data_IF_169907854739
#
_entry.id   IF_169907854739
#
_cell.length_a   1.000
_cell.length_b   1.000
_cell.length_c   1.000
_cell.angle_alpha   90.00
_cell.angle_beta   90.00
_cell.angle_gamma   90.00
#
_symmetry.space_group_name_H-M   'P 1'
#
loop_
_entity.id
_entity.type
_entity.pdbx_description
1 polymer ?
#
# COMPACT_ATOMS: atom_id res chain seq x y z
N UNK A 1 -21.00 -42.32 -29.07
CA UNK A 1 -21.80 -41.12 -28.72
C UNK A 1 -23.00 -42.18 -27.95
N UNK A 2 -23.88 -42.28 -28.76
CA UNK A 2 -24.90 -42.83 -27.53
C UNK A 2 -24.61 -43.81 -26.44
N UNK A 3 -23.77 -45.13 -26.76
CA UNK A 3 -23.20 -46.33 -26.00
C UNK A 3 -22.56 -45.37 -24.62
N UNK A 4 -21.61 -44.31 -24.59
CA UNK A 4 -21.01 -43.46 -23.86
C UNK A 4 -21.46 -42.72 -23.13
N UNK A 5 -22.87 -42.17 -23.09
CA UNK A 5 -23.63 -41.05 -22.42
C UNK A 5 -24.78 -42.59 -21.54
N UNK A 6 -24.80 -43.65 -22.08
CA UNK A 6 -25.46 -44.51 -20.87
C UNK A 6 -24.64 -44.84 -20.11
N UNK A 7 -23.39 -45.52 -20.90
CA UNK A 7 -22.18 -45.30 -19.52
C UNK A 7 -22.09 -44.69 -18.77
N UNK A 8 -21.84 -43.52 -18.81
CA UNK A 8 -21.44 -42.26 -17.90
C UNK A 8 -23.14 -42.25 -16.94
N UNK A 9 -24.38 -42.06 -17.84
CA UNK A 9 -26.00 -42.27 -16.81
C UNK A 9 -25.56 -43.38 -15.93
N UNK A 10 -24.73 -44.66 -15.96
CA UNK A 10 -24.69 -45.69 -15.07
C UNK A 10 -23.56 -45.17 -14.19
N UNK A 11 -22.43 -44.80 -14.56
CA UNK A 11 -21.62 -44.93 -13.63
C UNK A 11 -21.82 -43.78 -12.55
N UNK A 12 -22.46 -42.25 -13.11
CA UNK A 12 -22.79 -41.50 -12.21
C UNK A 12 -23.96 -42.29 -10.96
N UNK A 13 -24.95 -43.18 -11.78
CA UNK A 13 -25.78 -43.56 -10.81
C UNK A 13 -25.61 -44.70 -9.73
N UNK A 14 -24.18 -45.20 -9.66
CA UNK A 14 -23.49 -46.30 -8.66
C UNK A 14 -22.79 -45.17 -8.34
N UNK A 15 -21.94 -44.14 -8.33
CA UNK A 15 -21.58 -43.22 -7.73
C UNK A 15 -22.48 -42.37 -6.50
N UNK A 16 -23.90 -42.36 -7.47
CA UNK A 16 -24.87 -41.36 -6.50
C UNK A 16 -25.16 -42.55 -5.25
N UNK A 17 -25.36 -43.86 -5.36
CA UNK A 17 -25.58 -44.66 -4.82
C UNK A 17 -24.64 -45.34 -3.25
N UNK A 18 -23.76 -45.33 -4.33
CA UNK A 18 -21.94 -45.32 -2.83
C UNK A 18 -22.05 -43.82 -1.83
N UNK A 19 -22.45 -42.76 -2.84
CA UNK A 19 -22.51 -41.80 -1.77
C UNK A 19 -23.53 -41.46 -0.59
N UNK A 20 -25.04 -42.47 -0.90
CA UNK A 20 -25.78 -42.34 -0.81
C UNK A 20 -26.11 -43.46 0.95
N UNK A 21 -25.10 -44.44 0.27
CA UNK A 21 -24.97 -45.62 1.02
C UNK A 21 -23.81 -45.60 2.47
N UNK A 22 -22.69 -44.38 1.91
CA UNK A 22 -21.88 -43.66 2.67
C UNK A 22 -22.74 -42.80 4.26
N UNK A 23 -22.84 -44.04 5.34
CA UNK A 23 -23.51 -43.29 5.96
C UNK A 23 -22.11 -42.70 7.00
N UNK A 24 -22.01 -41.56 6.49
CA UNK A 24 -21.30 -40.18 7.44
C UNK A 24 -21.37 -40.21 8.58
N UNK A 25 -20.58 -40.68 9.42
CA UNK A 25 -20.45 -40.38 10.72
C UNK A 25 -20.63 -38.97 11.15
N UNK A 26 -22.13 -38.29 11.41
CA UNK A 26 -22.32 -37.10 11.85
C UNK A 26 -21.64 -36.53 12.90
N UNK A 27 -20.77 -37.60 14.17
CA UNK A 27 -20.44 -37.30 14.83
C UNK A 27 -18.54 -36.99 13.85
N UNK A 28 -17.92 -37.48 13.16
CA UNK A 28 -16.64 -37.20 12.58
C UNK A 28 -16.58 -35.82 12.06
N UNK A 29 -18.16 -35.45 11.15
CA UNK A 29 -18.42 -34.57 10.44
C UNK A 29 -18.59 -33.13 11.59
N UNK A 30 -18.82 -33.36 12.78
CA UNK A 30 -18.58 -32.59 14.05
C UNK A 30 -17.31 -32.18 14.50
N UNK A 31 -16.68 -33.45 14.59
CA UNK A 31 -14.94 -33.14 14.84
C UNK A 31 -14.34 -32.49 13.92
N UNK A 32 -14.39 -32.67 12.63
CA UNK A 32 -13.93 -32.18 11.34
C UNK A 32 -14.27 -30.27 11.83
N UNK A 33 -15.44 -29.98 12.05
CA UNK A 33 -15.87 -28.83 12.22
C UNK A 33 -14.85 -28.34 13.03
N UNK A 34 -14.78 -28.88 14.56
CA UNK A 34 -14.55 -28.46 15.57
C UNK A 34 -12.85 -28.30 15.02
N UNK A 35 -12.57 -29.33 14.34
CA UNK A 35 -10.81 -28.83 13.81
C UNK A 35 -10.41 -27.77 12.97
N UNK A 36 -11.97 -27.25 11.86
CA UNK A 36 -11.94 -26.48 11.36
C UNK A 36 -12.09 -25.15 11.70
N UNK A 37 -12.52 -24.48 12.87
CA UNK A 37 -12.51 -24.10 13.71
C UNK A 37 -11.52 -23.12 14.48
N UNK A 38 -10.86 -24.94 15.23
CA UNK A 38 -9.75 -24.08 15.70
C UNK A 38 -8.40 -23.96 14.81
N UNK A 39 -8.64 -24.14 13.42
CA UNK A 39 -7.23 -23.83 12.99
C UNK A 39 -7.78 -22.25 12.38
N UNK A 40 -9.30 -22.09 12.14
CA UNK A 40 -9.42 -20.53 12.23
C UNK A 40 -9.09 -19.82 13.22
N UNK A 41 -9.37 -19.88 14.50
CA UNK A 41 -9.09 -18.86 15.72
C UNK A 41 -7.32 -19.18 15.82
N UNK A 42 -6.62 -20.22 15.46
CA UNK A 42 -4.88 -20.14 15.36
C UNK A 42 -4.66 -19.07 14.33
N UNK A 43 -5.42 -19.39 12.92
CA UNK A 43 -5.28 -17.82 12.04
C UNK A 43 -5.45 -16.19 12.39
N UNK A 44 -6.47 -16.30 12.75
CA UNK A 44 -7.10 -15.24 13.79
C UNK A 44 -5.95 -14.55 14.75
N UNK A 45 -5.58 -15.58 15.49
CA UNK A 45 -4.21 -15.41 16.60
C UNK A 45 -3.24 -14.68 15.97
N UNK A 46 -2.43 -15.31 14.83
CA UNK A 46 -1.71 -15.10 14.18
C UNK A 46 -1.54 -13.95 13.68
N UNK A 47 -3.04 -13.66 13.07
CA UNK A 47 -2.87 -12.23 12.09
C UNK A 47 -3.35 -10.70 13.28
N UNK A 48 -3.16 -11.26 14.42
CA UNK A 48 -3.48 -10.20 15.61
C UNK A 48 -2.10 -10.37 16.13
N UNK A 49 -1.53 -11.31 16.20
CA UNK A 49 -0.14 -10.41 16.52
C UNK A 49 1.00 -10.37 15.80
N UNK A 50 0.52 -10.12 13.88
CA UNK A 50 1.65 -9.43 13.02
C UNK A 50 0.91 -7.92 12.87
N UNK A 51 -0.15 -7.81 13.67
CA UNK A 51 -0.81 -6.65 13.36
C UNK A 51 -0.24 -5.78 14.84
N UNK A 52 -0.24 -6.63 16.17
CA UNK A 52 0.25 -6.10 17.30
C UNK A 52 1.81 -5.76 16.94
N UNK A 53 2.71 -6.26 15.82
CA UNK A 53 3.78 -6.25 16.04
C UNK A 53 4.02 -5.26 14.46
N UNK A 54 3.36 -4.78 13.89
CA UNK A 54 3.24 -3.29 12.77
C UNK A 54 2.88 -2.26 13.93
N UNK A 55 1.87 -2.48 14.71
CA UNK A 55 1.67 -1.10 15.49
C UNK A 55 2.88 -0.65 16.05
N UNK A 56 3.62 -2.00 16.85
CA UNK A 56 4.65 -1.43 17.49
C UNK A 56 6.28 -0.92 16.63
N UNK A 57 6.32 -1.23 15.46
CA UNK A 57 7.27 -0.27 14.58
C UNK A 57 6.97 0.62 13.81
N UNK A 58 5.55 0.76 14.01
CA UNK A 58 4.77 2.39 14.00
C UNK A 58 4.99 3.33 15.06
N UNK A 59 4.55 2.40 16.31
CA UNK A 59 4.95 3.68 16.99
C UNK A 59 5.66 3.97 17.75
N UNK A 60 7.47 2.79 17.45
CA UNK A 60 8.70 3.36 17.54
C UNK A 60 8.78 4.31 16.13
N UNK A 61 8.53 4.13 15.21
CA UNK A 61 8.74 4.93 14.47
C UNK A 61 8.35 6.22 14.68
N UNK A 62 7.23 6.28 15.08
CA UNK A 62 6.27 7.83 15.43
C UNK A 62 6.95 8.51 16.72
N UNK A 63 7.19 7.49 17.56
CA UNK A 63 8.59 8.42 18.71
C UNK A 63 9.91 9.03 17.87
N UNK A 64 10.29 8.14 17.42
CA UNK A 64 11.60 8.52 16.83
C UNK A 64 11.09 10.22 15.82
N UNK A 65 10.76 10.07 15.16
CA UNK A 65 9.99 11.11 14.45
C UNK A 65 9.95 12.77 15.27
N UNK A 66 9.02 12.08 16.34
CA UNK A 66 8.10 13.17 17.69
C UNK A 66 9.86 13.70 18.13
N UNK A 67 10.56 12.65 18.50
CA UNK A 67 11.93 13.04 18.80
C UNK A 67 12.63 14.04 18.49
N UNK A 68 13.30 13.69 16.88
CA UNK A 68 13.50 14.85 15.80
C UNK A 68 13.29 15.77 15.39
N UNK A 69 11.69 16.38 15.83
CA UNK A 69 10.88 17.46 15.96
C UNK A 69 11.09 18.01 17.06
N UNK A 70 10.76 17.48 17.75
CA UNK A 70 11.23 17.91 19.40
C UNK A 70 12.78 18.71 19.79
N UNK A 71 13.81 17.87 19.29
CA UNK A 71 14.93 18.28 19.43
C UNK A 71 15.24 19.80 18.34
N UNK A 72 14.64 19.97 17.14
CA UNK A 72 14.62 20.79 16.51
C UNK A 72 14.30 22.05 16.89
N UNK A 73 13.29 22.20 17.80
CA UNK A 73 12.38 23.33 18.25
C UNK A 73 12.71 23.26 19.78
N UNK A 74 13.53 22.65 20.65
CA UNK A 74 13.81 22.82 21.93
C UNK A 74 14.84 21.13 22.01
N UNK A 75 16.17 21.73 21.23
CA UNK A 75 17.27 20.53 21.60
C UNK A 75 17.44 20.23 22.99
N UNK A 76 16.93 21.07 24.28
CA UNK A 76 17.72 20.90 25.29
C UNK A 76 17.14 19.62 26.24
N UNK A 77 15.49 19.25 25.56
CA UNK A 77 13.97 18.78 25.93
C UNK A 77 14.14 17.41 25.68
N UNK A 78 13.92 16.50 26.24
CA UNK A 78 13.83 14.67 25.50
C UNK A 78 12.39 14.39 25.65
N UNK A 79 11.93 13.70 24.60
CA UNK A 79 10.16 13.51 24.35
C UNK A 79 9.87 12.88 25.77
N UNK A 80 10.32 12.09 27.04
CA UNK A 80 10.12 11.66 27.87
C UNK A 80 9.62 12.78 29.07
N UNK A 81 10.28 14.17 28.71
CA UNK A 81 9.93 15.25 29.53
C UNK A 81 8.88 15.39 29.69
N UNK A 82 7.77 15.78 30.73
CA UNK A 82 6.72 15.91 30.77
C UNK A 82 6.10 17.44 30.28
N UNK A 83 7.57 18.46 30.81
CA UNK A 83 7.47 19.87 30.04
C UNK A 83 7.83 19.90 29.28
N UNK A 84 8.46 19.25 28.06
CA UNK A 84 8.82 19.42 26.50
C UNK A 84 7.60 20.06 25.84
N UNK A 85 6.32 19.30 26.47
CA UNK A 85 4.90 20.14 25.49
C UNK A 85 4.31 21.19 26.37
N UNK A 86 4.65 21.76 27.26
CA UNK A 86 4.28 22.68 27.83
C UNK A 86 4.26 24.57 26.96
N UNK A 87 3.18 24.16 26.23
CA UNK A 87 3.16 25.64 25.16
C UNK A 87 2.55 26.70 26.13
N UNK A 88 2.95 28.03 26.47
CA UNK A 88 2.21 28.67 27.39
C UNK A 88 0.92 29.25 26.83
N UNK A 89 -0.05 28.65 28.52
CA UNK A 89 -1.25 29.16 28.36
C UNK A 89 -1.20 30.01 27.66
N UNK A 90 -1.92 30.37 26.81
CA UNK A 90 -2.57 31.72 25.75
C UNK A 90 -1.88 31.74 24.71
N UNK A 91 -0.86 30.70 24.42
CA UNK A 91 0.00 30.89 22.67
C UNK A 91 -1.03 30.20 21.32
N UNK A 92 -1.73 29.21 22.08
CA UNK A 92 -2.54 27.86 21.35
C UNK A 92 -3.93 29.32 21.18
N UNK A 93 -4.50 29.81 21.77
CA UNK A 93 -5.32 30.70 21.49
C UNK A 93 -5.04 31.96 20.64
N UNK A 94 -4.23 32.59 21.27
CA UNK A 94 -3.39 34.14 20.40
C UNK A 94 -2.72 33.46 19.08
N UNK A 95 -2.19 32.45 18.82
CA UNK A 95 -2.60 32.12 17.30
C UNK A 95 -3.78 31.53 16.70
N UNK A 96 -4.62 31.06 17.15
CA UNK A 96 -5.93 30.95 16.54
C UNK A 96 -6.71 31.89 16.31
N UNK A 97 -6.55 33.40 17.14
CA UNK A 97 -7.47 34.27 16.95
C UNK A 97 -6.33 34.95 16.22
N UNK A 98 -5.20 35.16 16.18
CA UNK A 98 -4.49 36.26 14.95
C UNK A 98 -4.88 35.59 13.79
N UNK A 99 -4.99 33.68 13.13
CA UNK A 99 -5.51 33.31 12.21
C UNK A 99 -6.66 33.65 11.51
N UNK A 100 -8.20 33.44 12.69
CA UNK A 100 -9.19 34.32 12.46
C UNK A 100 -9.20 35.45 12.54
N UNK A 101 -8.60 36.39 13.07
CA UNK A 101 -8.70 37.88 12.30
C UNK A 101 -8.24 38.26 11.30
N UNK A 102 -7.16 37.64 10.75
CA UNK A 102 -6.48 37.21 8.90
C UNK A 102 -7.80 36.92 8.32
N UNK A 103 -8.07 35.71 8.81
CA UNK A 103 -9.81 35.10 7.78
C UNK A 103 -10.48 36.57 7.62
N UNK A 104 -10.30 36.90 8.57
CA UNK A 104 -11.84 38.06 8.44
C UNK A 104 -11.71 39.14 7.55
N UNK A 105 -10.17 39.51 7.75
CA UNK A 105 -9.31 41.00 7.17
C UNK A 105 -9.59 40.81 5.20
N UNK A 106 -9.34 39.27 5.20
CA UNK A 106 -8.90 38.46 3.70
C UNK A 106 -10.53 38.51 2.79
N UNK A 107 -11.45 37.97 4.16
CA UNK A 107 -12.90 38.15 3.40
C UNK A 107 -13.83 39.67 3.44
N UNK A 108 -13.18 40.47 3.76
CA UNK A 108 -13.41 41.63 3.79
C UNK A 108 -12.73 42.56 2.77
N UNK A 109 -11.15 42.35 2.34
CA UNK A 109 -10.89 42.42 1.36
C UNK A 109 -11.52 42.24 0.05
N UNK A 110 -11.53 40.70 -0.16
CA UNK A 110 -12.34 39.97 -1.42
C UNK A 110 -13.84 40.90 -1.38
N UNK A 111 -14.74 40.90 -0.68
CA UNK A 111 -15.44 41.89 -0.66
C UNK A 111 -16.11 43.34 -1.06
N UNK A 112 -14.68 43.53 -0.46
CA UNK A 112 -14.55 45.36 -1.34
C UNK A 112 -14.03 45.08 -2.58
N UNK A 113 -13.43 44.07 -2.98
CA UNK A 113 -12.54 44.26 -4.24
C UNK A 113 -13.59 43.72 -5.21
N UNK A 114 -14.41 42.69 -4.97
CA UNK A 114 -16.12 42.48 -5.71
C UNK A 114 -16.78 43.55 -5.79
N UNK A 115 -17.20 44.28 -4.97
CA UNK A 115 -18.07 45.83 -5.09
C UNK A 115 -17.27 46.74 -5.81
N UNK A 116 -15.90 46.92 -5.80
CA UNK A 116 -15.66 47.72 -6.92
C UNK A 116 -15.91 47.32 -8.55
N UNK A 117 -15.55 45.92 -8.61
CA UNK A 117 -15.39 45.61 -9.71
C UNK A 117 -17.03 45.26 -10.15
N UNK A 118 -17.95 44.77 -9.61
CA UNK A 118 -18.99 45.13 -10.02
C UNK A 118 -19.56 46.57 -10.27
N UNK A 119 -19.59 47.56 -9.77
CA UNK A 119 -19.35 48.96 -9.74
C UNK A 119 -19.14 49.57 -11.09
N UNK A 120 -17.90 49.22 -11.02
CA UNK A 120 -17.05 49.24 -12.22
C UNK A 120 -17.79 48.83 -13.93
N UNK A 121 -18.13 47.74 -13.74
CA UNK A 121 -18.78 47.30 -14.82
C UNK A 121 -19.81 47.83 -15.04
N UNK A 122 -20.75 48.14 -13.73
CA UNK A 122 -22.03 49.65 -13.94
C UNK A 122 -21.91 50.62 -14.45
N UNK A 123 -21.09 51.29 -14.14
CA UNK A 123 -20.28 52.27 -14.58
C UNK A 123 -19.78 52.17 -16.11
N UNK A 124 -19.11 51.15 -16.69
CA UNK A 124 -18.55 51.05 -17.96
C UNK A 124 -20.16 50.68 -18.95
N UNK A 125 -21.08 49.84 -18.15
CA UNK A 125 -22.21 49.70 -18.89
C UNK A 125 -23.52 51.31 -19.26
N UNK A 126 -22.82 52.12 -18.13
CA UNK A 126 -23.57 52.93 -17.96
C UNK A 126 -23.36 53.96 -19.16
N UNK A 127 -21.88 54.42 -18.98
CA UNK A 127 -20.76 55.29 -20.03
C UNK A 127 -21.25 54.93 -21.31
N UNK A 128 -21.01 53.00 -21.96
CA UNK A 128 -21.57 52.47 -23.31
C UNK A 128 -22.71 53.02 -23.59
N UNK A 129 -24.34 52.36 -22.71
CA UNK A 129 -25.10 53.13 -22.63
C UNK A 129 -25.11 55.13 -23.49
N UNK A 130 -24.83 55.87 -22.88
CA UNK A 130 -24.33 57.02 -23.03
C UNK A 130 -23.73 57.65 -24.50
N UNK A 131 -22.80 56.47 -24.54
CA UNK A 131 -22.32 56.68 -25.98
C UNK A 131 -22.86 56.20 -27.11
N UNK A 132 -23.83 55.27 -26.89
CA UNK A 132 -24.75 54.65 -27.95
C UNK A 132 -25.78 55.67 -28.18
N UNK A 133 -26.11 56.63 -27.50
CA UNK A 133 -27.36 57.78 -27.76
C UNK A 133 -27.01 58.14 -29.03
N UNK A 134 -27.67 57.97 -29.93
CA UNK A 134 -27.54 58.98 -31.25
C UNK A 134 -28.01 60.69 -30.64
N UNK A 135 -27.28 61.59 -31.30
CA UNK A 135 -27.51 62.41 -31.21
C UNK A 135 -28.90 63.19 -31.17
N UNK A 136 -28.98 64.15 -29.71
CA UNK A 136 -30.63 64.11 -29.02
C UNK A 136 -31.69 64.34 -30.13
N UNK A 137 -32.60 63.57 -30.46
CA UNK A 137 -34.31 64.07 -30.78
C UNK A 137 -34.99 64.55 -29.76
N UNK A 138 -34.70 63.79 -29.00
CA UNK A 138 -35.76 63.50 -27.36
C UNK A 138 -34.95 63.69 -25.95
N UNK A 139 -35.75 64.73 -25.12
CA UNK A 139 -35.29 64.87 -24.00
C UNK A 139 -35.89 63.95 -22.87
N UNK A 140 -36.91 62.88 -22.94
CA UNK A 140 -36.66 61.80 -22.24
C UNK A 140 -36.23 60.52 -21.48
N UNK A 141 -35.82 60.52 -22.81
CA UNK A 141 -34.64 59.52 -22.81
C UNK A 141 -33.58 59.73 -22.31
N UNK A 142 -32.47 61.22 -22.04
CA UNK A 142 -31.74 61.38 -21.57
C UNK A 142 -32.14 61.59 -19.48
N UNK A 143 -33.26 61.85 -19.88
CA UNK A 143 -33.78 62.00 -17.91
C UNK A 143 -34.12 60.57 -17.51
N UNK A 144 -34.63 59.68 -18.25
CA UNK A 144 -34.78 57.99 -17.64
C UNK A 144 -33.23 57.87 -17.79
N UNK A 145 -32.29 58.13 -18.56
CA UNK A 145 -31.25 57.30 -18.39
C UNK A 145 -30.24 57.83 -16.88
N UNK A 146 -30.45 59.49 -16.96
CA UNK A 146 -29.96 60.38 -15.39
C UNK A 146 -30.87 59.96 -14.02
N UNK A 147 -31.80 59.33 -13.93
CA UNK A 147 -32.65 58.52 -12.95
C UNK A 147 -31.83 56.85 -12.64
N UNK A 148 -31.61 56.53 -13.78
CA UNK A 148 -30.82 55.33 -13.59
C UNK A 148 -29.60 55.04 -13.17
N UNK A 149 -28.75 55.85 -13.17
CA UNK A 149 -27.16 56.32 -12.76
C UNK A 149 -27.62 57.07 -11.54
N UNK A 150 -26.89 56.03 -9.83
CA UNK A 150 -27.12 56.34 -8.80
C UNK A 150 -26.25 57.83 -8.25
N UNK A 151 -27.40 58.57 -7.62
CA UNK A 151 -26.68 59.80 -7.61
C UNK A 151 -24.86 60.22 -7.24
N UNK A 152 -24.62 59.44 -6.45
CA UNK A 152 -23.08 59.55 -5.98
C UNK A 152 -22.32 58.71 -6.22
N UNK A 153 -22.20 58.18 -7.17
CA UNK A 153 -21.42 56.79 -7.91
C UNK A 153 -19.95 56.94 -7.69
N UNK A 154 -19.77 58.39 -8.25
CA UNK A 154 -17.69 58.64 -8.61
C UNK A 154 -17.14 58.87 -6.77
N UNK A 155 -18.08 59.64 -6.23
CA UNK A 155 -18.04 59.61 -4.57
C UNK A 155 -17.62 58.15 -3.82
N UNK A 156 -18.61 57.71 -4.25
CA UNK A 156 -18.71 56.07 -3.73
C UNK A 156 -17.69 55.01 -4.15
N UNK A 157 -17.01 55.44 -5.45
CA UNK A 157 -16.04 54.84 -5.96
C UNK A 157 -15.18 54.96 -4.97
N UNK A 158 -14.52 56.67 -5.22
CA UNK A 158 -13.47 57.26 -4.58
C UNK A 158 -13.23 57.19 -3.12
N UNK A 159 -14.51 56.67 -2.09
CA UNK A 159 -14.68 56.20 -1.02
C UNK A 159 -14.15 54.80 -0.56
N UNK A 160 -14.46 53.72 -1.73
CA UNK A 160 -13.90 52.46 -1.68
C UNK A 160 -12.69 52.36 -1.64
N UNK A 161 -12.06 53.16 -3.01
CA UNK A 161 -10.66 53.05 -3.18
C UNK A 161 -9.81 53.35 -2.22
N UNK A 162 -10.40 54.40 -0.99
CA UNK A 162 -9.71 54.79 -0.08
C UNK A 162 -10.00 54.21 1.05
N UNK A 163 -10.53 53.34 1.45
CA UNK A 163 -10.86 52.10 2.31
C UNK A 163 -9.84 51.53 1.51
N UNK A 164 -9.89 51.06 0.72
CA UNK A 164 -9.20 49.59 0.28
C UNK A 164 -7.59 49.62 0.67
N UNK A 165 -6.98 51.05 -0.09
CA UNK A 165 -5.24 51.93 0.54
C UNK A 165 -5.64 52.18 1.88
N UNK A 166 -6.16 52.23 2.76
CA UNK A 166 -6.34 52.30 4.29
C UNK A 166 -6.44 50.44 4.56
N UNK A 167 -7.48 49.38 4.54
CA UNK A 167 -6.88 48.15 4.70
C UNK A 167 -5.50 47.57 3.58
N UNK A 168 -5.23 47.97 3.10
CA UNK A 168 -3.75 47.39 2.51
C UNK A 168 -2.94 47.53 3.20
N UNK A 169 -2.82 49.29 3.73
CA UNK A 169 -1.49 49.57 4.44
C UNK A 169 -1.73 49.19 5.89
N UNK A 170 -2.79 48.46 6.33
CA UNK A 170 -2.83 48.01 7.80
C UNK A 170 -2.23 46.68 7.73
N UNK A 171 -2.65 45.88 6.53
CA UNK A 171 -2.03 44.20 6.02
C UNK A 171 -0.36 44.55 5.71
N UNK A 172 0.03 45.26 5.33
CA UNK A 172 1.28 45.78 5.32
C UNK A 172 2.23 45.76 6.65
N UNK A 173 1.35 46.91 7.40
CA UNK A 173 1.94 46.84 9.03
C UNK A 173 1.54 45.80 9.64
N UNK A 174 0.77 45.50 9.88
CA UNK A 174 0.82 43.39 10.31
C UNK A 174 1.66 42.48 10.27
N UNK A 175 2.02 42.70 8.53
CA UNK A 175 2.93 41.58 7.93
C UNK A 175 4.74 41.85 8.28
N UNK A 176 5.07 43.16 8.11
CA UNK A 176 5.98 43.57 8.78
C UNK A 176 6.05 43.57 10.48
N UNK A 177 5.59 43.79 11.02
CA UNK A 177 5.48 43.49 12.95
C UNK A 177 5.32 42.44 13.11
N UNK A 178 5.06 41.67 12.36
CA UNK A 178 4.99 40.14 12.96
C UNK A 178 6.05 39.10 12.06
N UNK A 179 6.60 39.20 11.06
CA UNK A 179 8.10 39.14 10.21
C UNK A 179 7.37 37.83 9.08
N UNK A 180 6.08 38.14 8.97
CA UNK A 180 5.43 37.35 7.96
C UNK A 180 5.75 37.71 6.43
N UNK A 181 7.03 38.57 6.31
CA UNK A 181 7.25 39.21 5.04
C UNK A 181 8.11 37.79 4.73
N UNK A 182 8.82 36.85 4.93
CA UNK A 182 9.52 35.71 4.38
C UNK A 182 8.51 34.37 3.82
N UNK A 183 7.47 35.11 3.16
CA UNK A 183 6.90 34.09 1.84
C UNK A 183 7.04 34.93 1.10
N UNK A 184 8.04 34.80 -0.13
CA UNK A 184 8.31 35.59 -1.24
C UNK A 184 7.08 35.76 -1.99
N UNK A 185 6.98 36.89 -2.08
CA UNK A 185 5.60 37.54 -2.66
C UNK A 185 5.74 37.42 -4.51
N UNK A 186 5.24 36.06 -4.66
CA UNK A 186 4.83 36.48 -6.41
C UNK A 186 3.83 37.53 -6.84
N UNK A 187 4.79 38.57 -7.04
CA UNK A 187 4.55 39.97 -7.76
C UNK A 187 5.41 40.10 -8.39
N UNK A 188 6.15 39.63 -9.45
CA UNK A 188 6.71 40.35 -10.32
C UNK A 188 5.86 40.79 -11.44
N UNK A 189 5.54 41.66 -12.09
CA UNK A 189 4.75 42.06 -12.98
C UNK A 189 5.08 41.64 -14.42
N UNK A 190 5.03 40.59 -14.67
CA UNK A 190 5.13 39.40 -16.12
C UNK A 190 3.99 38.32 -15.87
N UNK A 191 2.38 39.12 -16.09
CA UNK A 191 1.65 37.62 -16.25
C UNK A 191 1.91 36.47 -17.15
N UNK A 192 3.40 35.47 -16.62
CA UNK A 192 3.22 34.61 -17.26
C UNK A 192 2.48 33.91 -17.17
N UNK A 193 1.70 33.18 -17.69
CA UNK A 193 0.80 32.25 -17.36
C UNK A 193 0.47 31.31 -17.01
N UNK A 194 0.35 31.45 -15.85
CA UNK A 194 0.69 30.05 -14.65
C UNK A 194 -0.02 28.75 -16.09
N UNK A 195 0.99 27.80 -16.26
CA UNK A 195 0.52 26.49 -16.79
C UNK A 195 0.18 25.98 -16.17
N UNK A 196 -0.76 25.67 -15.34
CA UNK A 196 -0.87 24.66 -14.46
C UNK A 196 -1.73 23.42 -15.63
N UNK A 197 -1.16 22.31 -14.93
CA UNK A 197 -1.42 20.92 -15.52
C UNK A 197 -2.66 20.63 -16.08
N UNK A 198 -3.43 20.73 -17.07
CA UNK A 198 -4.73 20.22 -17.01
C UNK A 198 -5.29 19.11 -16.53
N UNK A 199 -6.94 19.40 -15.77
CA UNK A 199 -7.47 18.25 -15.62
C UNK A 199 -6.93 16.45 -16.05
N UNK A 200 -7.11 16.45 -17.43
CA UNK A 200 -6.92 15.63 -17.68
C UNK A 200 -5.11 14.63 -17.38
N UNK A 201 -4.05 15.73 -17.10
CA UNK A 201 -2.64 15.48 -17.15
C UNK A 201 -3.19 15.26 -15.51
N UNK A 202 -3.92 15.76 -14.67
CA UNK A 202 -3.93 15.32 -13.12
C UNK A 202 -4.52 14.12 -12.95
N UNK A 203 -5.55 12.85 -13.66
CA UNK A 203 -6.00 12.29 -13.64
C UNK A 203 -4.93 10.85 -13.76
N UNK A 204 -4.24 11.51 -14.90
CA UNK A 204 -3.70 10.68 -15.65
C UNK A 204 -2.31 10.27 -14.82
N UNK A 205 -1.85 11.25 -13.97
CA UNK A 205 -0.71 11.24 -13.13
C UNK A 205 -1.29 10.51 -11.40
N UNK A 206 -2.33 10.80 -11.23
CA UNK A 206 -2.93 10.17 -9.99
C UNK A 206 -3.09 8.57 -10.29
N UNK A 207 -3.76 8.04 -11.76
CA UNK A 207 -3.60 6.67 -12.11
C UNK A 207 -2.52 5.71 -12.13
N UNK A 208 -1.31 7.02 -12.66
CA UNK A 208 0.23 6.10 -12.84
C UNK A 208 0.61 5.85 -11.29
N UNK A 209 0.27 6.99 -10.22
CA UNK A 209 1.23 6.22 -9.11
C UNK A 209 0.50 5.64 -8.50
N UNK A 210 -1.21 5.24 -8.45
CA UNK A 210 -1.45 4.54 -7.61
C UNK A 210 -1.85 3.30 -8.03
N UNK A 211 -1.02 3.25 -9.79
CA UNK A 211 -0.56 1.79 -10.40
C UNK A 211 0.57 1.45 -9.76
N UNK A 212 1.71 1.97 -10.06
CA UNK A 212 3.13 2.53 -9.69
C UNK A 212 2.71 1.86 -7.82
N UNK A 213 2.08 2.26 -7.05
CA UNK A 213 1.78 2.01 -5.69
C UNK A 213 1.25 0.73 -5.70
N UNK A 214 0.61 0.07 -6.42
CA UNK A 214 -0.07 -1.40 -6.38
C UNK A 214 0.94 -2.27 -6.83
N UNK A 215 1.76 -1.88 -7.80
CA UNK A 215 2.50 -2.70 -8.25
C UNK A 215 3.67 -2.77 -7.07
N UNK A 216 4.16 -2.17 -6.84
CA UNK A 216 4.96 -1.78 -5.49
C UNK A 216 4.84 -2.77 -4.28
N UNK A 217 3.45 -2.72 -3.80
CA UNK A 217 2.59 -3.39 -2.84
C UNK A 217 2.63 -5.08 -3.27
N UNK A 218 1.89 -5.51 -4.48
CA UNK A 218 2.19 -6.69 -4.91
C UNK A 218 3.32 -7.15 -5.07
N UNK A 219 4.38 -6.85 -5.60
CA UNK A 219 5.79 -7.15 -5.33
C UNK A 219 6.59 -7.71 -4.13
N UNK A 220 5.97 -6.70 -2.80
CA UNK A 220 6.47 -7.12 -1.55
C UNK A 220 5.94 -7.63 -0.95
N UNK A 221 4.42 -7.87 -0.96
CA UNK A 221 3.41 -9.45 -0.84
C UNK A 221 4.29 -10.52 -1.17
N UNK A 222 4.19 -10.40 -2.19
CA UNK A 222 4.76 -11.81 -3.27
C UNK A 222 6.23 -11.89 -2.90
N UNK A 223 6.97 -11.04 -2.90
CA UNK A 223 8.78 -11.26 -2.17
C UNK A 223 8.40 -11.86 -0.74
N UNK A 224 7.65 -11.55 0.15
CA UNK A 224 7.47 -11.98 1.51
C UNK A 224 6.73 -13.47 1.76
N UNK A 225 6.05 -13.57 1.12
CA UNK A 225 5.08 -15.42 0.35
C UNK A 225 6.47 -16.13 0.03
N UNK A 226 6.94 -15.68 -0.68
CA UNK A 226 8.43 -16.35 -1.44
C UNK A 226 8.94 -16.73 -0.57
N UNK A 227 9.50 -15.40 0.28
CA UNK A 227 10.85 -15.81 0.97
C UNK A 227 10.35 -17.00 2.25
N UNK A 228 9.19 -16.75 2.86
CA UNK A 228 8.24 -17.87 3.87
C UNK A 228 8.25 -18.66 2.93
N UNK A 229 8.04 -19.66 1.81
CA UNK A 229 8.24 -20.85 0.89
C UNK A 229 9.76 -21.10 1.11
N UNK A 230 10.52 -20.36 0.79
CA UNK A 230 12.10 -20.73 0.47
C UNK A 230 12.74 -21.44 1.79
N UNK A 231 12.45 -20.80 3.31
CA UNK A 231 12.58 -20.74 4.09
C UNK A 231 12.22 -22.06 4.81
N UNK A 232 11.04 -22.40 4.33
CA UNK A 232 10.48 -23.96 4.90
C UNK A 232 11.17 -24.57 3.41
N UNK A 233 11.25 -24.57 2.65
CA UNK A 233 11.96 -25.78 1.57
C UNK A 233 13.40 -26.07 1.90
N UNK A 234 14.27 -24.68 2.43
CA UNK A 234 15.37 -24.59 2.99
C UNK A 234 15.53 -25.64 4.45
N UNK A 235 14.49 -25.49 5.32
CA UNK A 235 14.56 -26.26 6.72
C UNK A 235 14.57 -27.64 6.48
N UNK A 236 13.48 -28.12 5.24
CA UNK A 236 13.10 -29.31 4.48
C UNK A 236 14.55 -30.39 3.75
N UNK A 237 14.76 -29.27 3.29
CA UNK A 237 16.10 -30.08 2.47
C UNK A 237 17.36 -30.28 3.75
N UNK A 238 17.44 -28.82 4.83
CA UNK A 238 18.75 -29.13 5.62
C UNK A 238 18.26 -31.03 6.49
N UNK A 239 17.25 -31.06 7.09
CA UNK A 239 16.05 -32.32 7.41
C UNK A 239 16.57 -33.55 6.62
N UNK A 240 16.43 -33.38 5.86
CA UNK A 240 17.44 -34.60 4.68
C UNK A 240 18.40 -34.67 4.64
N UNK A 241 19.74 -33.70 5.31
CA UNK A 241 20.73 -34.05 4.74
C UNK A 241 21.64 -34.69 6.01
N UNK A 242 20.91 -34.70 7.47
CA UNK A 242 21.43 -35.31 8.57
C UNK A 242 21.13 -36.26 8.55
N UNK A 243 20.76 -37.38 8.09
CA UNK A 243 20.20 -38.75 8.04
C UNK A 243 21.35 -39.82 7.36
N UNK A 244 21.84 -40.73 8.64
CA UNK A 244 22.87 -41.77 8.05
C UNK A 244 23.87 -42.06 6.83
N UNK A 245 25.09 -42.27 6.33
CA UNK A 245 24.96 -43.09 4.88
C UNK A 245 23.54 -44.24 4.63
N UNK A 246 23.54 -44.26 3.41
CA UNK A 246 22.89 -45.73 3.25
C UNK A 246 23.67 -47.07 3.36
N UNK A 247 23.41 -48.00 3.63
CA UNK A 247 23.67 -49.43 3.44
C UNK A 247 24.83 -49.70 2.34
N UNK A 248 25.99 -50.08 2.58
CA UNK A 248 26.80 -50.22 1.80
C UNK A 248 26.36 -51.14 0.77
N UNK A 249 26.34 -51.33 -0.83
CA UNK A 249 26.31 -52.88 -1.70
C UNK A 249 26.74 -54.19 -0.72
N UNK A 250 28.05 -53.90 0.21
CA UNK A 250 28.32 -55.30 0.45
C UNK A 250 27.77 -55.55 1.79
N UNK A 251 26.86 -54.69 2.65
CA UNK A 251 25.64 -54.95 3.60
C UNK A 251 24.95 -55.86 3.10
N UNK A 252 24.22 -54.97 2.10
CA UNK A 252 23.13 -55.40 1.09
C UNK A 252 23.68 -57.17 0.57
N UNK A 253 24.50 -57.13 0.30
CA UNK A 253 24.91 -58.55 -0.60
C UNK A 253 25.16 -59.37 0.54
N UNK A 254 26.16 -59.29 1.42
CA UNK A 254 26.61 -60.28 2.87
C UNK A 254 25.03 -60.71 2.98
N UNK A 255 24.33 -59.63 3.53
CA UNK A 255 22.54 -60.14 4.61
C UNK A 255 22.05 -60.94 3.28
N UNK A 256 21.85 -61.11 1.72
CA UNK A 256 21.56 -61.55 1.15
C UNK A 256 22.19 -63.37 0.51
N UNK A 257 23.30 -62.87 0.74
CA UNK A 257 23.97 -64.42 0.86
C UNK A 257 23.94 -65.54 2.20
N UNK A 258 23.72 -64.55 3.24
CA UNK A 258 23.41 -65.10 4.30
C UNK A 258 22.44 -65.89 4.50
N UNK A 259 21.27 -65.33 4.20
CA UNK A 259 19.70 -65.90 3.64
C UNK A 259 19.61 -66.95 2.78
N UNK A 260 20.41 -66.58 2.12
CA UNK A 260 20.62 -67.75 0.75
C UNK A 260 21.28 -69.13 1.27
N UNK A 261 22.26 -68.86 2.01
CA UNK A 261 23.34 -69.65 2.61
C UNK A 261 22.22 -70.26 3.61
N UNK A 262 21.63 -69.69 4.59
CA UNK A 262 20.57 -70.79 5.55
C UNK A 262 19.25 -70.97 4.75
N UNK A 263 18.88 -70.87 3.30
CA UNK A 263 17.72 -71.35 3.14
C UNK A 263 18.69 -72.67 2.53
N UNK A 264 19.40 -72.64 2.04
CA UNK A 264 20.30 -73.78 1.53
C UNK A 264 20.64 -74.75 2.38
N UNK A 265 20.68 -74.38 3.66
CA UNK A 265 21.09 -75.29 4.63
C UNK A 265 19.60 -76.34 5.22
N UNK A 266 18.22 -75.37 5.01
CA UNK A 266 17.17 -75.74 4.97
C UNK A 266 16.82 -77.08 4.13
N UNK A 267 16.86 -76.89 3.28
CA UNK A 267 16.36 -77.72 2.05
C UNK A 267 17.31 -78.95 2.07
N UNK A 268 18.67 -78.92 2.42
CA UNK A 268 19.73 -80.44 2.12
C UNK A 268 19.60 -81.15 3.52
N UNK A 269 19.18 -80.34 4.72
CA UNK A 269 19.89 -81.42 5.64
C UNK A 269 18.33 -81.36 6.99
N UNK A 270 16.96 -82.21 6.46
CA UNK A 270 16.16 -82.63 7.16
C UNK A 270 16.91 -83.60 8.35
N UNK A 271 16.08 -83.40 9.54
CA UNK A 271 14.74 -82.86 9.97
C UNK A 271 14.94 -81.47 10.61
N UNK A 272 13.92 -80.61 10.04
CA UNK A 272 14.26 -79.01 10.62
C UNK A 272 13.77 -79.04 12.05
N UNK A 273 15.10 -77.66 12.12
CA UNK A 273 15.15 -77.60 13.91
C UNK A 273 14.57 -76.48 14.11
N UNK A 274 13.90 -76.09 14.88
CA UNK A 274 13.22 -74.75 15.24
C UNK A 274 14.01 -74.00 15.40
N UNK A 275 15.30 -74.03 15.75
CA UNK A 275 16.78 -72.95 15.71
C UNK A 275 17.16 -72.46 14.51
N UNK A 276 16.96 -73.23 13.75
CA UNK A 276 17.02 -73.08 12.26
C UNK A 276 15.97 -72.40 11.20
N UNK A 277 14.95 -72.37 11.66
CA UNK A 277 13.93 -71.72 11.33
C UNK A 277 14.27 -70.68 11.62
N UNK A 278 14.37 -70.06 12.75
CA UNK A 278 14.74 -68.94 13.90
C UNK A 278 15.90 -68.10 13.30
N UNK A 279 17.00 -68.71 12.78
CA UNK A 279 17.99 -67.86 11.85
C UNK A 279 17.72 -67.59 11.00
N UNK A 280 17.37 -68.29 9.85
CA UNK A 280 16.30 -67.95 8.39
C UNK A 280 15.98 -66.83 8.35
N UNK A 281 14.58 -66.61 9.50
CA UNK A 281 13.68 -65.95 9.46
C UNK A 281 14.24 -64.18 10.43
N UNK A 282 15.43 -64.42 10.89
CA UNK A 282 16.20 -63.25 11.15
C UNK A 282 16.84 -62.67 10.16
N UNK A 283 17.99 -63.69 9.14
CA UNK A 283 18.16 -63.53 8.66
C UNK A 283 17.50 -62.75 7.03
N UNK A 284 15.92 -63.31 6.80
CA UNK A 284 15.00 -62.39 6.16
C UNK A 284 14.79 -61.18 6.43
N UNK A 285 14.61 -60.93 8.33
CA UNK A 285 14.11 -59.78 8.46
C UNK A 285 15.10 -58.52 8.15
N UNK A 286 16.59 -58.95 8.64
CA UNK A 286 17.58 -58.35 8.28
C UNK A 286 17.90 -57.89 6.93
N UNK A 287 17.41 -58.56 5.52
CA UNK A 287 17.94 -57.96 4.25
C UNK A 287 16.59 -57.57 3.94
N UNK A 288 14.85 -57.90 4.35
CA UNK A 288 13.90 -56.69 4.58
C UNK A 288 14.31 -55.35 5.08
N UNK A 289 15.12 -54.71 6.07
CA UNK A 289 15.25 -54.01 6.61
C UNK A 289 16.05 -52.95 6.15
N UNK A 290 17.34 -53.94 5.62
CA UNK A 290 18.13 -53.35 4.69
C UNK A 290 17.50 -52.77 3.40
N UNK A 291 16.48 -53.34 2.77
CA UNK A 291 15.92 -53.04 1.41
C UNK A 291 15.07 -52.05 1.63
N UNK A 292 14.10 -51.97 3.23
CA UNK A 292 13.42 -50.81 3.34
C UNK A 292 14.10 -49.51 3.67
N UNK A 293 15.43 -49.76 4.02
CA UNK A 293 16.17 -48.59 4.50
C UNK A 293 16.68 -47.87 3.24
N UNK A 294 17.08 -48.83 1.90
CA UNK A 294 17.71 -48.16 0.43
C UNK A 294 16.49 -47.54 0.14
N UNK A 295 15.31 -48.16 0.14
CA UNK A 295 14.50 -47.82 -0.45
C UNK A 295 13.71 -46.43 -0.11
N UNK A 296 13.41 -46.10 1.36
CA UNK A 296 13.29 -44.73 2.11
C UNK A 296 14.65 -43.91 1.11
N UNK A 297 16.09 -44.13 1.31
CA UNK A 297 16.78 -43.51 0.94
C UNK A 297 16.99 -42.69 -0.62
N UNK A 298 16.39 -43.95 -1.33
CA UNK A 298 16.14 -43.26 -2.70
C UNK A 298 15.11 -42.25 -2.68
N UNK A 299 14.02 -42.58 -1.82
CA UNK A 299 13.06 -41.76 -1.59
C UNK A 299 12.90 -40.61 -1.10
N UNK A 300 14.16 -40.36 -0.42
CA UNK A 300 14.86 -39.13 0.60
C UNK A 300 15.73 -38.42 -0.30
N UNK A 301 16.82 -39.40 -1.17
CA UNK A 301 17.52 -38.41 -2.61
C UNK A 301 16.38 -37.72 -3.11
N UNK A 302 15.80 -38.33 -4.12
CA UNK A 302 14.57 -37.94 -5.13
C UNK A 302 14.15 -36.87 -4.51
N UNK A 303 13.35 -36.77 -3.23
CA UNK A 303 13.24 -35.62 -2.64
C UNK A 303 14.00 -34.20 -2.37
N UNK A 304 15.40 -34.71 -2.09
CA UNK A 304 16.25 -33.91 -1.88
C UNK A 304 16.18 -32.93 -3.08
N UNK A 305 16.98 -33.85 -4.24
CA UNK A 305 16.89 -33.25 -5.64
C UNK A 305 16.03 -32.51 -6.15
N UNK A 306 14.36 -32.64 -5.76
CA UNK A 306 13.34 -31.94 -6.05
C UNK A 306 13.25 -30.87 -5.27
N UNK A 307 13.83 -30.63 -4.16
CA UNK A 307 13.74 -29.51 -3.27
C UNK A 307 15.22 -28.46 -3.84
N UNK A 308 15.92 -29.12 -3.92
CA UNK A 308 17.10 -28.46 -4.56
C UNK A 308 16.86 -27.71 -6.00
N UNK A 309 16.00 -28.14 -6.54
CA UNK A 309 15.52 -27.53 -7.83
C UNK A 309 14.76 -26.50 -7.68
N UNK A 310 13.69 -26.73 -7.12
CA UNK A 310 12.52 -25.25 -5.93
C UNK A 310 13.78 -24.66 -5.49
N UNK A 311 14.64 -24.73 -4.30
CA UNK A 311 15.52 -23.61 -3.76
C UNK A 311 15.84 -23.05 -4.91
N UNK A 312 16.41 -23.23 -6.05
CA UNK A 312 17.18 -22.92 -6.71
C UNK A 312 16.38 -21.81 -8.28
N UNK A 313 15.06 -22.89 -7.72
CA UNK A 313 14.07 -21.88 -8.89
C UNK A 313 13.30 -20.63 -8.17
N UNK A 314 12.78 -20.70 -6.44
CA UNK A 314 12.61 -19.52 -6.08
C UNK A 314 13.49 -18.66 -5.63
N UNK A 315 14.72 -19.15 -5.63
CA UNK A 315 16.22 -18.10 -5.41
C UNK A 315 16.00 -17.17 -6.84
N UNK A 316 15.75 -17.71 -7.86
CA UNK A 316 15.81 -16.92 -9.28
C UNK A 316 14.09 -15.88 -8.74
N UNK A 317 13.38 -16.71 -8.48
CA UNK A 317 12.17 -15.31 -8.59
C UNK A 317 12.03 -14.59 -7.66
N UNK A 318 13.04 -14.52 -6.59
CA UNK A 318 13.25 -13.38 -5.61
C UNK A 318 13.81 -12.61 -6.22
N UNK A 319 15.12 -13.16 -6.89
CA UNK A 319 16.03 -11.94 -7.92
C UNK A 319 15.02 -10.66 -8.96
N UNK A 320 13.67 -11.68 -9.56
CA UNK A 320 13.31 -11.02 -10.49
C UNK A 320 12.34 -9.86 -9.67
N UNK A 321 11.66 -10.68 -8.95
CA UNK A 321 10.89 -9.89 -7.64
C UNK A 321 11.36 -8.58 -7.39
N UNK A 322 12.79 -8.58 -7.02
CA UNK A 322 13.55 -8.03 -6.63
C UNK A 322 14.07 -6.50 -7.85
N UNK A 323 14.14 -6.95 -8.64
CA UNK A 323 14.34 -6.08 -9.73
C UNK A 323 12.78 -5.75 -10.36
N UNK A 324 11.90 -6.52 -10.40
CA UNK A 324 10.81 -5.59 -10.19
C UNK A 324 10.34 -4.39 -9.61
N UNK A 325 10.71 -4.75 -8.21
CA UNK A 325 9.91 -3.78 -6.94
C UNK A 325 11.59 -2.82 -7.07
N UNK A 326 12.74 -2.31 -7.46
CA UNK A 326 13.18 -1.55 -8.07
C UNK A 326 12.84 -0.73 -9.32
N UNK A 327 12.22 -1.69 -10.39
CA UNK A 327 11.82 -0.78 -11.63
C UNK A 327 10.91 -0.04 -11.29
N UNK A 328 9.43 -0.58 -10.30
CA UNK A 328 8.23 0.08 -10.08
C UNK A 328 8.54 1.42 -8.70
N UNK A 329 9.67 1.19 -8.43
CA UNK A 329 10.15 2.34 -7.42
C UNK A 329 10.47 3.57 -7.80
N UNK A 330 11.64 2.84 -9.23
CA UNK A 330 12.52 4.26 -9.97
C UNK A 330 11.20 4.91 -10.58
N UNK A 331 10.12 4.26 -11.18
CA UNK A 331 8.96 5.01 -12.25
C UNK A 331 7.82 5.54 -11.09
N UNK A 332 7.77 5.12 -9.23
CA UNK A 332 7.62 6.08 -8.62
C UNK A 332 8.38 7.35 -8.30
N UNK A 333 9.12 7.41 -8.37
CA UNK A 333 10.20 8.63 -8.12
C UNK A 333 10.51 9.53 -8.90
N UNK A 334 10.37 8.57 -10.65
CA UNK A 334 10.47 9.08 -11.79
C UNK A 334 8.92 10.52 -12.27
N UNK A 335 7.40 9.72 -11.29
CA UNK A 335 6.46 10.23 -11.17
C UNK A 335 6.33 11.51 -10.66
N UNK A 336 7.07 10.96 -9.24
CA UNK A 336 7.10 11.92 -7.97
C UNK A 336 7.95 13.01 -8.30
N UNK A 337 9.46 13.11 -9.24
CA UNK A 337 9.74 14.16 -9.76
C UNK A 337 9.08 14.84 -11.10
N UNK A 338 8.29 14.27 -11.96
CA UNK A 338 7.77 14.66 -13.22
C UNK A 338 6.12 15.42 -12.47
N UNK A 339 6.01 15.13 -11.68
CA UNK A 339 5.02 15.90 -10.56
C UNK A 339 5.56 17.18 -9.89
N UNK A 340 6.72 16.93 -9.15
CA UNK A 340 7.19 18.48 -8.74
C UNK A 340 7.83 19.23 -9.79
N UNK A 341 8.11 19.01 -11.15
CA UNK A 341 8.54 19.71 -11.75
C UNK A 341 7.22 20.17 -12.96
N UNK A 342 5.69 19.51 -12.48
CA UNK A 342 4.87 20.17 -13.43
C UNK A 342 4.54 21.25 -12.69
N UNK A 343 4.67 21.28 -10.90
CA UNK A 343 4.59 21.83 -10.13
C UNK A 343 5.11 23.08 -9.80
N UNK A 344 6.51 23.20 -10.10
CA UNK A 344 7.94 24.02 -9.96
C UNK A 344 7.17 25.70 -10.43
N UNK A 345 6.36 26.67 -10.10
CA UNK A 345 6.12 27.82 -9.31
C UNK A 345 6.25 28.42 -8.36
N UNK A 346 7.22 28.98 -8.96
CA UNK A 346 8.31 30.24 -7.62
C UNK A 346 7.54 30.09 -6.06
N UNK A 347 7.55 29.64 -5.41
CA UNK A 347 7.00 29.87 -3.89
C UNK A 347 5.78 29.09 -3.50
N UNK A 348 5.40 27.98 -4.71
CA UNK A 348 4.06 27.53 -3.78
C UNK A 348 4.57 25.79 -3.94
N UNK A 349 4.00 25.15 -2.60
CA UNK A 349 4.58 24.17 -2.22
C UNK A 349 3.22 22.75 -3.19
N UNK A 350 4.26 21.97 -3.80
CA UNK A 350 3.83 20.86 -4.09
C UNK A 350 2.33 19.81 -3.85
N UNK A 351 1.33 19.94 -4.36
CA UNK A 351 0.14 19.47 -3.66
C UNK A 351 0.11 17.76 -3.95
N UNK A 352 -0.35 16.89 -3.32
CA UNK A 352 -0.68 16.09 -3.26
C UNK A 352 -1.35 15.69 -4.59
N UNK A 353 -0.63 14.98 -5.39
CA UNK A 353 -1.68 14.28 -6.62
C UNK A 353 -3.00 14.39 -6.29
N UNK A 354 -4.09 13.59 -4.96
CA UNK A 354 -5.25 13.60 -5.49
C UNK A 354 -5.87 15.08 -5.11
N UNK A 355 -4.81 15.91 -4.51
CA UNK A 355 -5.79 17.33 -3.76
C UNK A 355 -5.11 18.50 -5.09
N UNK A 356 -4.53 18.19 -6.15
CA UNK A 356 -4.52 18.77 -7.13
C UNK A 356 -5.64 19.06 -8.09
N UNK A 357 -6.19 18.18 -8.26
CA UNK A 357 -8.07 18.46 -8.98
C UNK A 357 -8.26 19.60 -8.44
N UNK A 358 -8.96 19.64 -6.79
CA UNK A 358 -9.38 20.83 -6.11
C UNK A 358 -8.89 22.33 -5.88
N UNK A 359 -7.63 22.04 -6.13
CA UNK A 359 -6.77 23.45 -6.53
C UNK A 359 -7.12 23.97 -7.40
N UNK A 360 -6.79 23.13 -8.54
CA UNK A 360 -7.39 24.23 -10.13
C UNK A 360 -8.69 24.16 -10.13
N UNK A 361 -9.78 23.51 -9.59
CA UNK A 361 -10.94 24.06 -9.83
C UNK A 361 -11.41 25.65 -8.92
N UNK A 362 -10.57 25.90 -7.94
CA UNK A 362 -10.23 26.86 -7.23
C UNK A 362 -9.38 27.78 -8.10
N UNK A 363 -8.99 27.84 -9.09
CA UNK A 363 -8.32 28.88 -9.43
C UNK A 363 -8.76 29.43 -10.67
#
# INVERSE_FOLDING_TARGET
ARGELTRAEHELADAMAEVAASTVDRVLLGHAAAVDAVHADVEAIRDAVELAADAEDEALSARERAADLLARVRPDRALDDPTAYDVPAGVGERVTALRDELKACEARLASAADKVAYRTTRHDAARAAATALVAPGDTEDLRALLKAVPGNLVDDIARDEQCERKLSREAVDLRTRHALDDVPALAGDGAARVRLPGQGRIADHVEQVTRARAELRAAADAEHELRAQLDLRSRELAALTGIDPPPTPAEWAAARAERDRLWTQICAAPPLTDDRIDEYEHAVELADDLAERIASRAEAAVKRGRLEVDVAHDGRRLVELAARRAEASERQADLDTAWAHAWQLDGLPVPDPHDASVLIDAV
#
